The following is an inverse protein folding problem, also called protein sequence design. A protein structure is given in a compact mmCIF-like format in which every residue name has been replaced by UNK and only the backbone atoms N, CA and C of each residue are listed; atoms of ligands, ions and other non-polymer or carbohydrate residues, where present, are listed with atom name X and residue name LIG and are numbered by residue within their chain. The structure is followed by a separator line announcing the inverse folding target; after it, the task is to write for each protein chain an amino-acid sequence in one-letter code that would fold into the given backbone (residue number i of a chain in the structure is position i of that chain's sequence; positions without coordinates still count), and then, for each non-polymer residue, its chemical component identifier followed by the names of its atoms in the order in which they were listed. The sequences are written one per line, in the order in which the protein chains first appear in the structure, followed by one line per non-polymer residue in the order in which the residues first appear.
data_IF_409379135438
#
_entry.id   IF_409379135438
#
_cell.length_a   1.000
_cell.length_b   1.000
_cell.length_c   1.000
_cell.angle_alpha   90.00
_cell.angle_beta   90.00
_cell.angle_gamma   90.00
#
_symmetry.space_group_name_H-M   'P 1'
#
loop_
_entity.id
_entity.type
_entity.pdbx_description
1 polymer ?
#
# COMPACT_ATOMS: atom_id res chain seq x y z
N UNK A 1 -11.68 4.97 32.39
CA UNK A 1 -12.65 5.34 31.88
C UNK A 1 -13.37 4.43 31.09
N UNK A 2 -14.49 4.60 31.91
CA UNK A 2 -15.79 3.92 30.74
C UNK A 2 -15.30 4.29 29.42
N UNK A 3 -16.38 3.29 28.40
CA UNK A 3 -16.37 3.89 26.95
C UNK A 3 -17.04 4.95 26.86
N UNK A 4 -18.01 5.49 26.95
CA UNK A 4 -18.45 6.84 27.14
C UNK A 4 -17.76 7.93 27.59
N UNK A 5 -17.08 7.76 28.24
CA UNK A 5 -15.79 9.08 28.96
C UNK A 5 -14.45 8.74 28.07
N UNK A 6 -14.32 7.38 26.98
CA UNK A 6 -12.86 7.38 26.18
C UNK A 6 -13.92 7.70 24.90
N UNK A 7 -14.99 7.77 24.26
CA UNK A 7 -15.31 8.27 23.46
C UNK A 7 -15.88 9.71 23.67
N UNK A 8 -15.99 10.80 24.14
CA UNK A 8 -15.98 11.94 25.11
C UNK A 8 -14.53 12.75 25.13
N UNK A 9 -13.76 11.76 25.32
CA UNK A 9 -11.95 12.46 25.62
C UNK A 9 -11.62 12.21 23.92
N UNK A 10 -11.57 11.25 23.58
CA UNK A 10 -11.44 10.85 21.85
C UNK A 10 -11.84 12.44 20.80
N UNK A 11 -13.03 12.60 21.18
CA UNK A 11 -13.84 13.21 20.39
C UNK A 11 -13.35 15.18 20.62
N UNK A 12 -12.73 15.23 21.78
CA UNK A 12 -12.19 16.09 22.36
C UNK A 12 -10.81 17.06 22.07
N UNK A 13 -9.89 15.68 22.21
CA UNK A 13 -8.69 15.56 22.55
C UNK A 13 -7.69 15.21 20.94
N UNK A 14 -8.42 13.63 20.80
CA UNK A 14 -7.73 13.27 19.00
C UNK A 14 -8.51 14.14 17.88
N UNK A 15 -7.38 14.04 16.83
CA UNK A 15 -7.65 14.34 15.79
C UNK A 15 -7.66 13.04 15.00
N UNK A 16 -8.98 12.66 14.35
CA UNK A 16 -9.41 11.50 13.40
C UNK A 16 -8.97 12.01 11.97
N UNK A 17 -7.60 10.89 11.36
CA UNK A 17 -7.66 10.97 10.06
C UNK A 17 -8.08 10.55 8.58
N UNK A 18 -8.29 11.23 7.88
CA UNK A 18 -9.39 11.00 6.74
C UNK A 18 -11.20 10.84 7.21
N UNK A 19 -11.26 11.29 8.61
CA UNK A 19 -12.61 10.55 9.34
C UNK A 19 -13.61 11.98 9.08
N UNK A 20 -14.78 12.35 8.91
CA UNK A 20 -16.08 13.39 8.60
C UNK A 20 -16.17 13.40 10.06
N UNK A 21 -16.76 14.97 10.13
CA UNK A 21 -17.26 15.26 11.46
C UNK A 21 -18.33 14.32 11.50
N UNK A 22 -19.36 14.18 11.10
CA UNK A 22 -20.15 13.30 11.09
C UNK A 22 -20.38 11.89 12.16
N UNK A 23 -19.29 11.23 10.84
CA UNK A 23 -18.84 9.93 11.22
C UNK A 23 -18.55 9.87 12.78
N UNK A 24 -17.30 11.19 13.06
CA UNK A 24 -16.43 10.96 14.26
C UNK A 24 -17.63 11.27 15.68
N UNK A 25 -18.43 12.20 15.58
CA UNK A 25 -20.03 12.65 16.34
C UNK A 25 -20.24 11.04 16.33
N UNK A 26 -21.07 10.23 15.52
CA UNK A 26 -21.19 9.52 15.73
C UNK A 26 -21.10 7.61 16.50
N UNK A 27 -21.17 6.58 16.87
CA UNK A 27 -20.82 5.65 18.05
C UNK A 27 -19.32 5.39 16.71
N UNK A 28 -18.52 5.26 17.50
CA UNK A 28 -17.47 4.33 17.00
C UNK A 28 -16.77 3.30 17.92
N UNK A 29 -15.96 2.23 17.42
CA UNK A 29 -15.45 0.86 18.19
C UNK A 29 -13.85 1.72 19.03
N UNK A 30 -14.23 1.73 20.36
CA UNK A 30 -12.46 1.71 20.72
C UNK A 30 -12.39 0.21 21.31
N UNK A 31 -11.04 0.09 20.04
CA UNK A 31 -10.10 -1.23 20.30
C UNK A 31 -9.24 -1.23 21.73
N UNK A 32 -9.27 -2.61 22.36
CA UNK A 32 -8.18 -2.79 23.59
C UNK A 32 -6.99 -3.32 23.51
N UNK A 33 -7.71 -4.32 22.50
CA UNK A 33 -6.82 -5.97 22.24
C UNK A 33 -7.03 -5.97 20.92
N UNK A 34 -5.63 -6.69 20.03
CA UNK A 34 -5.94 -7.46 19.00
C UNK A 34 -5.34 -9.20 19.09
N UNK A 35 -6.00 -10.11 18.52
CA UNK A 35 -5.52 -11.73 18.11
C UNK A 35 -5.92 -12.23 16.89
N UNK A 36 -4.94 -12.59 16.63
CA UNK A 36 -4.76 -13.02 15.26
C UNK A 36 -4.93 -12.49 14.45
N UNK A 37 -6.39 -12.75 13.70
CA UNK A 37 -7.06 -11.54 12.62
C UNK A 37 -8.59 -10.68 13.19
N UNK A 38 -8.36 -10.59 14.54
CA UNK A 38 -9.78 -9.97 14.91
C UNK A 38 -8.94 -8.81 16.15
N UNK A 39 -9.83 -7.62 16.57
CA UNK A 39 -10.02 -6.42 17.17
C UNK A 39 -10.69 -6.80 18.06
N UNK A 40 -10.62 -6.80 19.21
CA UNK A 40 -11.26 -6.73 20.35
C UNK A 40 -11.91 -5.06 21.19
N UNK A 41 -13.38 -4.66 20.71
CA UNK A 41 -13.07 -3.61 21.73
C UNK A 41 -13.70 -3.41 23.33
N UNK A 42 -13.88 -2.21 23.19
CA UNK A 42 -14.03 -2.39 24.78
C UNK A 42 -15.73 -2.71 25.45
N UNK A 43 -16.53 -3.22 24.73
CA UNK A 43 -17.54 -3.80 25.12
C UNK A 43 -17.43 -5.37 25.45
N UNK A 44 -16.34 -6.14 24.92
CA UNK A 44 -15.74 -6.88 24.47
C UNK A 44 -16.31 -8.08 23.39
N UNK A 45 -16.52 -7.00 22.16
CA UNK A 45 -17.14 -7.47 20.49
C UNK A 45 -16.16 -7.90 19.90
N UNK A 46 -15.67 -9.07 19.52
CA UNK A 46 -14.77 -9.66 18.37
C UNK A 46 -15.01 -8.88 17.32
N UNK A 47 -14.10 -8.01 16.60
CA UNK A 47 -14.60 -7.81 15.07
C UNK A 47 -13.07 -8.35 14.50
N UNK A 48 -13.60 -9.46 13.01
CA UNK A 48 -12.81 -9.73 11.92
C UNK A 48 -12.46 -8.42 11.41
N UNK A 49 -11.09 -8.51 11.33
CA UNK A 49 -9.87 -7.17 10.46
C UNK A 49 -9.53 -7.67 9.22
N UNK A 50 -10.87 -7.30 8.23
CA UNK A 50 -10.58 -7.70 7.01
C UNK A 50 -9.75 -6.67 6.45
N UNK A 51 -9.40 -6.11 6.60
CA UNK A 51 -8.36 -4.48 5.89
C UNK A 51 -6.97 -4.92 6.37
N UNK A 52 -6.34 -5.79 7.45
CA UNK A 52 -5.19 -6.08 8.58
C UNK A 52 -5.13 -4.49 8.87
N UNK A 53 -5.88 -3.88 9.56
CA UNK A 53 -5.61 -2.83 10.31
C UNK A 53 -5.96 -1.74 8.82
N UNK A 54 -5.19 -1.24 8.05
CA UNK A 54 -4.77 -0.45 6.63
C UNK A 54 -3.80 -1.11 6.40
N UNK A 55 -3.91 -2.33 5.93
CA UNK A 55 -2.97 -3.02 4.46
C UNK A 55 -1.88 -3.45 5.21
N UNK A 56 -1.73 -3.64 6.90
CA UNK A 56 -0.77 -3.21 7.60
C UNK A 56 -0.45 -5.10 8.28
N UNK A 57 -1.06 -4.98 9.00
CA UNK A 57 -1.22 -6.43 9.95
C UNK A 57 -0.98 -7.81 9.40
N UNK A 58 -0.04 -7.61 8.49
CA UNK A 58 0.22 -9.12 7.69
C UNK A 58 -0.15 -10.58 8.66
N UNK A 59 0.60 -10.36 9.66
CA UNK A 59 1.47 -11.58 11.02
C UNK A 59 0.38 -11.45 11.67
N UNK A 60 -1.11 -10.71 11.58
CA UNK A 60 -1.87 -10.50 12.96
C UNK A 60 -1.53 -9.83 13.77
N UNK A 61 -2.84 -9.80 15.22
CA UNK A 61 -2.73 -9.20 15.93
C UNK A 61 -1.76 -10.06 17.05
N UNK A 62 -1.18 -9.35 17.74
CA UNK A 62 -0.69 -10.11 19.34
C UNK A 62 0.05 -11.35 19.66
N UNK A 63 0.97 -10.97 18.66
CA UNK A 63 1.69 -12.07 18.52
C UNK A 63 2.90 -11.83 19.70
N UNK A 64 3.25 -12.86 20.47
CA UNK A 64 3.87 -12.66 22.00
C UNK A 64 5.36 -12.71 21.62
N UNK A 65 6.05 -13.42 20.12
CA UNK A 65 7.40 -13.29 19.87
C UNK A 65 8.12 -12.09 19.50
N UNK A 66 6.71 -11.48 18.51
CA UNK A 66 7.46 -9.89 18.23
C UNK A 66 7.43 -8.79 19.10
N UNK A 67 6.48 -9.09 19.99
CA UNK A 67 6.40 -8.24 21.22
C UNK A 67 7.18 -8.07 22.17
N UNK A 68 7.90 -9.45 22.34
CA UNK A 68 9.17 -9.75 23.15
C UNK A 68 10.31 -9.77 22.98
N UNK A 69 10.44 -10.32 21.35
CA UNK A 69 11.44 -8.38 20.15
C UNK A 69 11.82 -7.28 20.63
N UNK A 70 10.27 -6.37 20.48
CA UNK A 70 10.51 -4.85 20.93
C UNK A 70 10.85 -4.63 22.67
N UNK A 71 10.59 -5.55 23.33
CA UNK A 71 10.64 -5.87 25.14
C UNK A 71 11.89 -5.61 25.37
N UNK A 72 12.89 -6.55 24.49
CA UNK A 72 13.97 -7.06 24.49
C UNK A 72 14.98 -6.11 24.25
N UNK A 73 14.57 -5.07 23.15
CA UNK A 73 15.38 -4.37 22.29
C UNK A 73 15.64 -3.28 22.66
N UNK A 74 14.38 -2.82 23.69
CA UNK A 74 13.85 -1.39 24.36
C UNK A 74 15.00 -1.55 25.73
N UNK A 75 14.98 -2.93 26.62
CA UNK A 75 15.64 -2.97 27.67
C UNK A 75 16.80 -2.96 27.03
N UNK A 76 17.79 -3.19 25.93
CA UNK A 76 19.16 -3.17 25.56
C UNK A 76 19.93 -2.05 25.33
N UNK A 77 18.86 -1.34 24.09
CA UNK A 77 19.01 -0.21 23.67
C UNK A 77 17.94 0.59 22.68
N UNK A 78 17.39 1.59 23.44
CA UNK A 78 16.54 1.97 23.36
C UNK A 78 16.68 3.47 21.96
N UNK A 79 17.67 4.04 22.00
CA UNK A 79 18.00 4.85 20.63
C UNK A 79 19.22 4.78 20.79
N UNK A 80 19.77 4.70 18.87
CA UNK A 80 20.93 5.17 18.43
C UNK A 80 20.64 5.39 16.81
N UNK A 81 21.47 6.52 16.26
CA UNK A 81 21.05 7.30 15.61
C UNK A 81 21.56 6.26 14.34
N UNK A 82 21.34 6.28 13.05
CA UNK A 82 22.09 5.55 11.40
C UNK A 82 22.90 6.70 11.03
N UNK A 83 23.00 7.75 11.59
CA UNK A 83 23.92 9.00 11.21
C UNK A 83 25.62 8.94 11.39
N UNK A 84 26.20 8.51 10.47
CA UNK A 84 27.68 7.82 10.58
C UNK A 84 28.05 6.73 12.01
N UNK A 85 27.21 6.22 12.75
CA UNK A 85 26.89 5.34 13.18
C UNK A 85 25.63 4.17 12.99
N UNK A 86 25.84 2.80 13.61
CA UNK A 86 24.71 1.80 13.21
C UNK A 86 25.23 0.84 14.61
N UNK A 87 23.63 0.13 14.21
CA UNK A 87 23.22 -1.18 15.43
C UNK A 87 22.73 -2.01 15.06
N UNK A 88 23.08 -3.04 15.78
CA UNK A 88 23.25 -4.80 15.45
C UNK A 88 21.32 -4.95 14.77
N UNK A 89 20.32 -4.03 15.01
CA UNK A 89 19.12 -4.27 14.52
C UNK A 89 18.85 -4.35 12.87
N UNK A 90 19.61 -2.50 13.23
CA UNK A 90 19.51 -2.07 11.85
C UNK A 90 20.30 -2.82 10.72
N UNK A 91 21.52 -2.90 10.87
CA UNK A 91 22.57 -4.17 9.89
C UNK A 91 21.79 -5.33 10.05
N UNK A 92 21.18 -6.26 10.96
CA UNK A 92 20.39 -7.31 10.18
C UNK A 92 19.16 -7.42 9.18
N UNK A 93 18.16 -5.60 10.00
CA UNK A 93 16.81 -5.67 9.27
C UNK A 93 17.60 -5.33 7.48
N UNK A 94 18.17 -4.43 7.50
CA UNK A 94 18.91 -4.50 6.13
C UNK A 94 19.68 -5.49 5.38
N UNK A 95 19.86 -5.97 6.30
CA UNK A 95 20.63 -7.92 5.45
C UNK A 95 19.85 -8.46 5.12
N UNK A 96 18.39 -8.75 5.79
CA UNK A 96 17.21 -9.42 5.78
C UNK A 96 16.55 -9.43 4.65
N UNK A 97 16.10 -7.61 4.50
CA UNK A 97 15.66 -6.76 3.20
C UNK A 97 16.30 -7.30 2.26
N UNK A 98 17.91 -7.36 1.90
CA UNK A 98 18.49 -7.10 0.87
C UNK A 98 18.61 -8.58 0.47
N UNK A 99 18.78 -9.75 1.48
CA UNK A 99 18.19 -11.25 0.79
C UNK A 99 17.32 -11.77 0.43
N UNK A 100 16.31 -11.05 0.57
CA UNK A 100 14.89 -11.15 -0.34
C UNK A 100 14.47 -10.13 -0.72
N UNK A 101 15.01 -8.82 -1.59
CA UNK A 101 15.18 -8.44 -2.73
C UNK A 101 15.44 -8.65 -3.98
N UNK A 102 14.95 -8.70 -5.17
CA UNK A 102 15.28 -8.91 -6.09
C UNK A 102 16.28 -7.85 -6.92
N UNK A 103 17.81 -9.01 -7.31
CA UNK A 103 18.78 -8.43 -8.37
C UNK A 103 19.76 -7.96 -7.45
N UNK A 104 20.15 -6.77 -7.65
CA UNK A 104 21.26 -6.22 -6.90
C UNK A 104 20.56 -4.98 -5.91
N UNK A 105 19.20 -5.11 -5.83
CA UNK A 105 18.80 -4.02 -4.24
C UNK A 105 19.05 -4.43 -3.39
N UNK A 106 20.15 -3.93 -2.80
CA UNK A 106 21.44 -3.99 -1.39
C UNK A 106 21.08 -3.13 -0.65
N UNK A 107 21.33 -1.69 -1.12
CA UNK A 107 21.12 -0.48 0.54
C UNK A 107 19.77 -0.59 0.39
N UNK A 108 19.28 -0.07 1.62
CA UNK A 108 18.30 0.17 2.51
C UNK A 108 18.40 1.09 3.02
N UNK A 109 17.94 2.69 2.64
CA UNK A 109 17.31 3.67 3.70
C UNK A 109 15.98 3.92 4.63
N UNK A 110 16.23 3.64 5.94
CA UNK A 110 15.42 3.39 6.53
C UNK A 110 14.43 4.80 7.30
N UNK A 111 13.05 4.84 7.50
CA UNK A 111 12.56 5.94 7.67
C UNK A 111 10.81 5.45 8.23
N UNK A 112 10.20 6.39 8.82
CA UNK A 112 9.13 5.83 9.72
C UNK A 112 7.81 5.50 8.75
N UNK A 113 7.39 5.68 7.74
CA UNK A 113 6.39 5.63 6.68
C UNK A 113 6.79 5.62 5.06
N UNK A 114 5.89 4.87 4.85
CA UNK A 114 5.46 5.04 3.57
C UNK A 114 5.25 6.04 2.82
N UNK A 115 5.16 7.19 3.18
CA UNK A 115 5.01 8.95 2.74
C UNK A 115 6.78 9.20 2.95
N UNK A 116 7.40 9.28 4.04
CA UNK A 116 8.35 9.30 3.69
C UNK A 116 9.65 7.85 3.21
N UNK A 117 9.14 7.12 2.63
CA UNK A 117 10.18 6.48 1.94
C UNK A 117 10.19 6.67 0.34
N UNK A 118 8.31 7.27 0.01
CA UNK A 118 8.24 7.94 -0.93
C UNK A 118 8.93 9.51 -1.41
N UNK A 119 9.00 10.26 -0.35
CA UNK A 119 9.75 11.42 -0.20
C UNK A 119 11.17 11.35 -0.21
N UNK A 120 12.12 9.83 0.22
CA UNK A 120 13.11 9.82 0.20
C UNK A 120 13.42 9.30 -1.67
N UNK A 121 12.85 8.19 -1.74
CA UNK A 121 12.77 8.10 -3.62
C UNK A 121 13.03 9.15 -4.17
N UNK A 122 12.20 10.38 -4.28
CA UNK A 122 12.06 11.59 -4.99
C UNK A 122 13.31 12.03 -5.13
N UNK A 123 13.79 12.52 -3.62
CA UNK A 123 14.95 12.61 -3.38
C UNK A 123 16.15 12.01 -3.56
N UNK A 124 16.29 10.82 -3.66
CA UNK A 124 17.47 10.09 -4.32
C UNK A 124 17.36 10.07 -5.77
N UNK A 125 16.17 10.10 -6.71
CA UNK A 125 16.33 9.56 -7.79
C UNK A 125 16.93 11.32 -8.23
N UNK A 126 16.76 12.22 -7.96
CA UNK A 126 16.95 13.84 -8.57
C UNK A 126 18.34 13.75 -8.17
N UNK A 127 19.24 13.66 -6.41
CA UNK A 127 20.25 13.71 -6.26
C UNK A 127 21.43 13.16 -7.01
N UNK A 128 20.80 11.57 -7.22
CA UNK A 128 21.55 10.76 -8.22
C UNK A 128 21.79 11.34 -9.30
N UNK A 129 20.74 11.42 -10.51
CA UNK A 129 20.75 11.67 -11.75
C UNK A 129 21.79 13.32 -11.74
N UNK A 130 21.80 14.53 -10.68
CA UNK A 130 22.75 15.39 -10.59
C UNK A 130 23.85 15.16 -10.52
N UNK A 131 24.56 13.90 -9.53
CA UNK A 131 25.70 13.33 -9.16
C UNK A 131 25.88 13.13 -10.47
N UNK A 132 25.44 12.66 -11.13
CA UNK A 132 25.90 11.92 -12.92
C UNK A 132 25.85 12.59 -13.85
N UNK A 133 25.92 13.81 -13.62
CA UNK A 133 25.55 15.70 -14.38
C UNK A 133 24.72 15.46 -15.31
N UNK A 134 23.44 15.40 -14.80
CA UNK A 134 22.26 15.41 -15.57
C UNK A 134 20.96 16.27 -14.53
N UNK A 135 21.34 17.37 -14.28
CA UNK A 135 20.94 18.26 -13.01
C UNK A 135 19.40 18.69 -13.45
N UNK A 136 18.92 18.72 -15.08
CA UNK A 136 17.48 18.68 -15.39
C UNK A 136 17.00 17.93 -15.07
N UNK A 137 17.19 16.24 -14.91
CA UNK A 137 16.77 15.40 -14.53
C UNK A 137 15.66 15.35 -13.26
N UNK A 138 14.75 16.19 -12.82
CA UNK A 138 13.97 16.36 -12.24
C UNK A 138 12.45 15.87 -11.83
N UNK A 139 11.99 15.72 -12.98
CA UNK A 139 10.34 15.46 -13.20
C UNK A 139 10.15 13.99 -12.91
N UNK A 140 8.91 14.20 -12.27
CA UNK A 140 8.17 12.32 -12.26
C UNK A 140 7.20 12.03 -12.69
N UNK A 141 6.84 10.67 -13.38
CA UNK A 141 5.68 10.61 -14.05
C UNK A 141 4.83 9.24 -12.61
N UNK A 142 3.49 9.62 -12.83
CA UNK A 142 3.24 8.34 -12.00
C UNK A 142 1.93 8.25 -12.77
N UNK A 143 1.01 7.48 -11.90
CA UNK A 143 -0.76 7.04 -12.89
C UNK A 143 -1.30 8.06 -11.89
N UNK A 144 -2.67 8.38 -12.83
CA UNK A 144 -3.95 8.74 -12.19
C UNK A 144 -4.29 7.29 -11.23
N UNK A 145 -5.09 8.06 -10.22
CA UNK A 145 -5.74 7.36 -9.18
C UNK A 145 -4.52 6.85 -8.42
N UNK A 146 -3.40 6.73 -8.47
CA UNK A 146 -2.31 5.73 -8.11
C UNK A 146 -2.29 6.90 -6.24
N UNK A 147 -1.76 6.11 -5.57
CA UNK A 147 -1.80 6.53 -4.07
C UNK A 147 -0.15 6.47 -3.62
N UNK A 148 0.04 7.82 -3.33
CA UNK A 148 1.80 7.43 -2.88
C UNK A 148 2.08 7.93 -1.20
N UNK A 149 1.40 8.12 -0.85
CA UNK A 149 1.22 9.04 0.63
C UNK A 149 0.60 10.21 0.50
N UNK A 150 1.21 10.87 1.84
CA UNK A 150 0.29 12.17 1.99
C UNK A 150 1.11 13.58 2.66
N UNK A 151 2.51 13.19 2.54
CA UNK A 151 3.61 14.24 2.80
C UNK A 151 3.62 15.38 1.15
N UNK A 152 4.09 16.19 1.62
CA UNK A 152 3.64 17.49 0.06
C UNK A 152 4.24 17.12 -0.47
N UNK A 153 5.55 16.10 -1.35
CA UNK A 153 6.01 15.85 -2.05
C UNK A 153 5.19 14.17 -2.46
N UNK A 154 5.21 13.41 -1.87
CA UNK A 154 4.36 11.63 -1.57
C UNK A 154 2.83 12.49 -2.11
N UNK A 155 2.43 13.17 -1.82
CA UNK A 155 1.04 13.75 -2.04
C UNK A 155 1.25 14.40 -3.75
N UNK A 156 2.36 15.12 -4.13
CA UNK A 156 2.67 15.66 -5.75
C UNK A 156 2.34 14.52 -6.67
N UNK A 157 2.90 12.99 -6.18
CA UNK A 157 3.14 12.20 -7.00
C UNK A 157 1.64 11.25 -6.93
N UNK A 158 1.30 11.72 -5.58
CA UNK A 158 -0.24 10.68 -5.93
C UNK A 158 -1.06 11.09 -7.15
N UNK A 159 -1.45 10.17 -7.30
CA UNK A 159 -2.62 10.64 -8.54
C UNK A 159 -4.39 10.93 -8.15
N UNK A 160 -4.44 11.40 -6.69
CA UNK A 160 -6.14 11.40 -6.82
C UNK A 160 -6.56 13.04 -5.97
N UNK A 161 -6.98 13.80 -7.42
CA UNK A 161 -7.30 15.02 -7.56
C UNK A 161 -7.95 15.32 -5.82
N UNK A 162 -9.23 14.71 -5.72
CA UNK A 162 -9.67 14.66 -4.85
C UNK A 162 -8.89 15.22 -2.90
N UNK A 163 -7.75 14.77 -2.89
CA UNK A 163 -7.20 14.57 -1.56
C UNK A 163 -6.36 15.48 -1.76
N UNK A 164 -5.30 16.27 -2.99
CA UNK A 164 -4.83 17.00 -3.65
C UNK A 164 -5.25 18.40 -3.43
N UNK A 165 -6.32 18.25 -3.75
CA UNK A 165 -6.90 19.99 -3.95
C UNK A 165 -7.20 21.02 -2.56
N UNK A 166 -7.08 20.53 -1.40
CA UNK A 166 -6.71 21.39 -0.29
C UNK A 166 -5.26 22.19 0.06
N UNK A 167 -4.48 21.13 -0.77
CA UNK A 167 -3.06 21.61 -0.14
C UNK A 167 -1.96 22.40 -1.13
N UNK A 168 -2.63 22.60 -2.59
CA UNK A 168 -1.87 23.45 -3.49
C UNK A 168 -1.59 24.59 -3.07
N UNK A 169 -0.74 25.15 -3.73
CA UNK A 169 0.37 24.07 -4.79
C UNK A 169 1.30 23.42 -4.03
N UNK A 170 1.65 22.46 -5.18
CA UNK A 170 2.28 20.86 -4.48
C UNK A 170 3.37 20.96 -5.62
N UNK A 171 4.40 19.92 -5.30
CA UNK A 171 5.84 20.27 -6.20
C UNK A 171 5.52 20.01 -7.20
N UNK A 172 6.43 21.00 -8.05
CA UNK A 172 6.17 21.22 -9.67
C UNK A 172 7.14 20.11 -10.26
N UNK A 173 6.83 19.82 -11.63
CA UNK A 173 7.31 18.81 -12.22
C UNK A 173 7.08 17.41 -11.96
N UNK A 174 5.64 16.98 -11.64
CA UNK A 174 5.24 15.24 -11.59
C UNK A 174 3.85 15.59 -12.39
N UNK A 175 4.05 14.40 -13.32
CA UNK A 175 3.07 14.50 -14.77
C UNK A 175 2.08 13.31 -14.26
N UNK A 176 1.00 12.70 -14.06
CA UNK A 176 -0.33 12.10 -14.62
C UNK A 176 -0.43 11.54 -15.82
N UNK A 177 0.09 9.97 -15.64
CA UNK A 177 -0.76 9.52 -17.56
C UNK A 177 -1.76 8.56 -16.78
N UNK A 178 -2.84 7.93 -17.65
CA UNK A 178 -4.30 6.78 -17.33
C UNK A 178 -3.29 6.10 -16.82
N UNK A 179 -3.98 5.56 -15.92
CA UNK A 179 -3.75 4.28 -15.09
C UNK A 179 -3.93 2.90 -15.97
N UNK A 180 -3.71 1.41 -15.66
CA UNK A 180 -4.32 0.24 -16.30
C UNK A 180 -5.62 -0.19 -16.51
N UNK A 181 -7.20 0.96 -15.82
CA UNK A 181 -8.41 0.51 -16.00
C UNK A 181 -8.60 0.72 -17.21
N UNK A 182 -9.34 -0.58 -17.96
CA UNK A 182 -10.21 -1.40 -18.93
C UNK A 182 -9.08 -1.43 -20.04
N UNK A 183 -7.83 -2.02 -19.83
CA UNK A 183 -6.71 -2.24 -20.85
C UNK A 183 -6.58 -3.92 -20.42
N UNK A 184 -7.85 -4.84 -20.16
CA UNK A 184 -7.63 -6.03 -19.94
C UNK A 184 -8.12 -6.71 -21.17
N UNK A 185 -6.89 -7.71 -21.70
CA UNK A 185 -7.23 -8.68 -22.88
C UNK A 185 -6.15 -8.76 -23.34
N UNK A 186 -5.91 -9.13 -24.62
CA UNK A 186 -4.78 -9.28 -25.62
C UNK A 186 -4.41 -8.21 -25.94
N UNK A 187 -3.51 -7.70 -25.26
CA UNK A 187 -3.00 -6.59 -25.13
C UNK A 187 -1.59 -7.24 -26.55
N UNK A 188 -1.60 -6.94 -27.64
CA UNK A 188 -0.17 -6.94 -28.42
C UNK A 188 0.61 -7.34 -28.31
N UNK A 189 1.88 -7.33 -28.76
CA UNK A 189 3.72 -7.11 -28.05
C UNK A 189 3.31 -6.08 -27.27
N UNK A 190 4.40 -6.42 -25.90
CA UNK A 190 4.35 -5.51 -24.65
C UNK A 190 4.66 -4.09 -25.10
N UNK A 191 5.29 -3.65 -26.12
CA UNK A 191 5.20 -2.18 -27.04
C UNK A 191 4.13 -1.75 -27.62
N UNK A 192 3.07 -2.26 -27.09
CA UNK A 192 1.83 -1.74 -28.10
C UNK A 192 0.65 -1.21 -27.08
N UNK A 193 1.32 -1.50 -25.81
CA UNK A 193 0.23 -1.35 -24.49
C UNK A 193 0.06 -0.09 -24.24
N UNK A 194 -1.04 0.73 -24.56
CA UNK A 194 -1.68 1.99 -24.69
C UNK A 194 -1.29 2.75 -23.82
N UNK A 195 -1.46 2.24 -22.11
CA UNK A 195 -0.53 2.67 -20.72
C UNK A 195 0.74 2.77 -20.91
N UNK A 196 1.65 2.41 -21.65
CA UNK A 196 3.02 2.54 -21.62
C UNK A 196 3.09 3.26 -23.05
N UNK A 197 2.36 3.43 -24.00
CA UNK A 197 2.70 4.44 -25.42
C UNK A 197 2.10 5.74 -24.12
N UNK A 198 1.12 5.74 -23.66
CA UNK A 198 0.91 6.55 -22.94
C UNK A 198 1.98 7.64 -22.24
N UNK A 199 2.68 6.94 -21.62
CA UNK A 199 3.88 6.88 -20.79
C UNK A 199 5.08 7.59 -21.44
N UNK A 200 5.48 6.83 -22.39
CA UNK A 200 6.43 7.59 -23.75
C UNK A 200 6.06 8.44 -24.25
N UNK A 201 4.98 8.78 -24.53
CA UNK A 201 4.08 9.62 -25.19
C UNK A 201 4.39 10.95 -24.22
N UNK A 202 4.25 10.83 -22.61
CA UNK A 202 4.57 11.87 -21.74
C UNK A 202 6.44 12.46 -21.50
N UNK A 203 6.82 10.98 -21.88
CA UNK A 203 8.33 11.25 -22.18
C UNK A 203 9.14 12.05 -22.87
N UNK A 204 8.15 11.93 -24.06
CA UNK A 204 8.96 13.01 -25.24
C UNK A 204 8.35 14.44 -25.20
N UNK A 205 6.72 14.88 -24.59
CA UNK A 205 6.77 15.71 -24.84
C UNK A 205 7.65 16.54 -23.54
N UNK A 206 7.52 15.95 -22.16
CA UNK A 206 8.35 16.86 -21.58
C UNK A 206 10.03 17.00 -21.55
N UNK A 207 10.50 16.60 -22.56
CA UNK A 207 11.81 15.95 -23.05
C UNK A 207 12.39 14.87 -22.30
N UNK A 208 12.93 13.43 -22.73
CA UNK A 208 13.72 12.25 -22.21
C UNK A 208 15.14 12.73 -20.98
N UNK A 209 15.31 13.89 -21.36
CA UNK A 209 16.95 14.19 -20.51
C UNK A 209 16.05 14.85 -19.64
N UNK A 210 15.37 15.45 -19.23
CA UNK A 210 14.35 16.36 -17.93
C UNK A 210 13.26 15.46 -17.14
N UNK A 211 13.21 13.81 -17.34
CA UNK A 211 12.60 12.96 -16.61
C UNK A 211 13.60 12.07 -15.64
N UNK A 212 13.30 11.94 -14.63
CA UNK A 212 13.88 11.32 -13.24
C UNK A 212 13.81 9.98 -13.01
N UNK A 213 12.07 9.98 -13.43
CA UNK A 213 12.15 8.65 -12.75
C UNK A 213 10.21 8.19 -13.10
N UNK A 214 9.77 7.13 -13.28
CA UNK A 214 8.76 6.71 -13.33
C UNK A 214 8.05 6.29 -11.52
N UNK A 215 6.82 5.84 -11.27
CA UNK A 215 6.56 5.63 -9.94
C UNK A 215 5.31 4.74 -9.99
N UNK A 216 5.29 3.65 -9.85
CA UNK A 216 4.46 2.65 -10.14
C UNK A 216 3.91 2.08 -8.97
N UNK A 217 3.08 1.61 -8.73
CA UNK A 217 2.39 0.47 -7.75
C UNK A 217 2.67 -0.99 -8.58
N UNK A 218 2.65 -2.33 -7.68
CA UNK A 218 2.58 -3.32 -8.09
C UNK A 218 1.71 -3.96 -8.77
N UNK A 219 0.33 -3.80 -7.94
CA UNK A 219 -0.93 -3.44 -7.73
C UNK A 219 -1.49 -2.16 -7.62
N UNK A 220 -2.02 -1.41 -8.37
CA UNK A 220 -2.51 -0.24 -7.44
C UNK A 220 -3.59 -0.17 -6.36
N UNK A 221 -3.28 0.42 -5.69
CA UNK A 221 -4.50 0.83 -4.65
C UNK A 221 -5.45 1.57 -4.76
N UNK A 222 -5.55 2.67 -5.27
CA UNK A 222 -6.32 3.69 -6.27
C UNK A 222 -7.11 3.12 -7.30
N UNK A 223 -8.26 3.09 -7.30
CA UNK A 223 -9.74 2.54 -8.29
C UNK A 223 -9.48 0.82 -7.79
N UNK A 224 -9.25 0.30 -6.80
CA UNK A 224 -9.36 -0.76 -6.41
C UNK A 224 -8.51 -1.62 -6.90
N UNK A 225 -7.37 -1.93 -5.80
CA UNK A 225 -6.40 -3.08 -6.24
C UNK A 225 -6.19 -3.62 -7.69
N UNK A 226 -6.17 -2.69 -8.50
CA UNK A 226 -5.94 -2.55 -10.06
C UNK A 226 -5.03 -3.15 -10.15
N UNK A 227 -5.12 -4.49 -10.30
CA UNK A 227 -3.92 -5.48 -11.48
C UNK A 227 -3.85 -4.90 -12.63
N UNK A 228 -2.49 -4.35 -13.45
CA UNK A 228 -2.43 -4.22 -14.46
C UNK A 228 -2.24 -5.20 -15.36
N UNK A 229 -2.51 -5.02 -17.08
CA UNK A 229 -2.50 -6.34 -18.17
C UNK A 229 -0.82 -7.07 -17.62
N UNK A 230 -1.03 -8.25 -18.53
CA UNK A 230 -0.10 -8.88 -18.41
C UNK A 230 1.16 -8.18 -19.41
N UNK A 231 2.61 -8.31 -19.63
CA UNK A 231 3.47 -6.94 -19.87
C UNK A 231 3.42 -6.24 -19.61
N UNK A 232 2.87 -5.26 -19.11
CA UNK A 232 2.77 -4.05 -18.45
C UNK A 232 4.50 -4.10 -17.83
N UNK A 233 4.95 -4.44 -16.71
CA UNK A 233 6.11 -4.13 -16.23
C UNK A 233 7.15 -4.39 -16.98
N UNK A 234 7.19 -5.76 -17.88
CA UNK A 234 8.35 -5.99 -18.92
C UNK A 234 8.29 -4.63 -19.98
N UNK A 235 7.42 -3.96 -20.41
CA UNK A 235 7.94 -2.99 -21.22
C UNK A 235 7.74 -1.89 -20.55
N UNK A 236 7.24 -1.39 -19.17
CA UNK A 236 7.92 -0.15 -18.47
C UNK A 236 8.97 -0.42 -18.21
N UNK A 237 9.31 -1.37 -17.47
CA UNK A 237 11.43 -1.68 -17.48
C UNK A 237 11.93 -1.08 -19.25
N UNK A 238 11.42 -1.79 -20.16
CA UNK A 238 12.31 -1.58 -21.31
C UNK A 238 11.92 0.00 -21.45
N UNK A 239 11.19 0.76 -21.71
CA UNK A 239 10.65 2.13 -21.46
C UNK A 239 11.57 3.43 -20.73
N UNK A 240 11.76 2.33 -19.96
CA UNK A 240 12.80 3.37 -18.60
C UNK A 240 13.83 3.37 -19.17
N UNK A 241 14.69 1.78 -19.64
CA UNK A 241 16.08 1.53 -20.00
C UNK A 241 16.23 2.62 -21.40
N UNK A 242 15.48 2.44 -22.43
CA UNK A 242 15.40 2.89 -23.17
C UNK A 242 15.70 4.38 -23.19
N UNK A 243 15.29 5.39 -21.95
CA UNK A 243 15.26 6.71 -21.75
C UNK A 243 16.09 7.39 -20.71
N UNK A 244 17.06 5.96 -20.03
CA UNK A 244 17.59 6.41 -19.03
C UNK A 244 17.19 7.01 -17.84
N UNK A 245 15.78 6.72 -17.07
CA UNK A 245 14.85 6.98 -16.76
C UNK A 245 15.05 5.54 -15.15
N UNK A 246 14.53 6.09 -14.37
CA UNK A 246 14.82 5.28 -13.27
C UNK A 246 13.30 4.59 -12.87
N UNK A 247 13.50 3.04 -12.43
CA UNK A 247 11.98 2.68 -12.21
C UNK A 247 12.10 2.35 -10.74
N UNK A 248 10.37 3.30 -9.74
CA UNK A 248 10.77 3.34 -8.88
C UNK A 248 9.46 2.31 -8.66
N UNK A 249 9.25 1.24 -7.88
CA UNK A 249 8.61 0.17 -7.75
C UNK A 249 7.64 0.66 -6.17
N UNK A 250 6.44 1.38 -6.06
CA UNK A 250 5.92 1.64 -4.58
C UNK A 250 5.60 0.43 -4.32
N UNK A 251 5.72 0.17 -2.83
CA UNK A 251 5.38 -1.25 -2.63
C UNK A 251 5.01 -1.67 -1.62
N UNK A 252 4.54 -0.26 -0.98
CA UNK A 252 4.01 0.00 0.64
C UNK A 252 2.94 -1.00 1.00
N UNK A 253 2.35 -1.00 -0.32
CA UNK A 253 1.07 -2.28 0.49
C UNK A 253 1.43 -3.92 -0.20
N UNK A 254 2.15 -3.55 -1.03
CA UNK A 254 2.64 -5.45 -2.33
C UNK A 254 3.30 -6.12 -1.37
N UNK A 255 4.46 -5.53 -0.42
CA UNK A 255 5.25 -6.35 0.18
C UNK A 255 5.10 -7.08 1.13
N UNK A 256 5.96 -7.41 1.37
CA UNK A 256 5.88 -8.48 2.44
C UNK A 256 4.83 -9.50 2.87
N UNK A 257 4.86 -10.12 1.62
CA UNK A 257 3.86 -11.37 1.15
C UNK A 257 2.45 -10.66 0.66
N UNK A 258 2.01 -9.56 0.74
CA UNK A 258 0.43 -9.51 0.40
C UNK A 258 -0.19 -9.76 -1.23
N UNK A 259 0.92 -10.10 -1.73
CA UNK A 259 0.84 -10.96 -3.20
C UNK A 259 1.32 -12.33 -3.19
N UNK A 260 1.56 -12.80 -2.48
CA UNK A 260 2.07 -14.20 -2.08
C UNK A 260 4.05 -13.88 -2.38
N UNK A 261 4.38 -12.90 -2.28
CA UNK A 261 5.70 -13.02 -2.20
C UNK A 261 6.23 -11.66 -1.51
N UNK A 262 7.49 -11.98 -1.15
CA UNK A 262 8.15 -10.98 -0.32
C UNK A 262 8.18 -9.38 -0.73
N UNK A 263 8.57 -9.47 -1.96
CA UNK A 263 9.05 -8.54 -3.21
C UNK A 263 7.61 -8.41 -4.39
N UNK A 264 7.87 -6.93 -4.54
CA UNK A 264 6.96 -6.75 -6.25
C UNK A 264 7.46 -7.98 -7.35
N UNK A 265 8.33 -7.76 -7.70
CA UNK A 265 9.58 -8.80 -8.46
C UNK A 265 8.42 -10.00 -8.49
N UNK A 266 8.44 -10.96 -7.61
CA UNK A 266 7.89 -12.41 -7.75
C UNK A 266 6.43 -12.51 -8.65
N UNK A 267 5.87 -11.22 -8.33
CA UNK A 267 4.58 -10.90 -9.03
C UNK A 267 4.80 -10.37 -10.46
N UNK A 268 5.86 -9.13 -10.50
CA UNK A 268 5.82 -8.64 -12.20
C UNK A 268 7.18 -8.99 -12.66
N UNK A 269 7.80 -9.77 -12.43
CA UNK A 269 9.06 -10.20 -12.97
C UNK A 269 10.06 -9.25 -13.43
N UNK A 270 9.97 -8.06 -12.66
CA UNK A 270 10.84 -6.77 -12.89
C UNK A 270 11.65 -6.48 -11.61
N UNK A 271 12.97 -6.28 -11.73
CA UNK A 271 13.91 -5.59 -10.94
C UNK A 271 13.64 -4.02 -11.41
N UNK A 272 13.02 -3.52 -10.09
CA UNK A 272 13.38 -2.07 -10.34
C UNK A 272 14.58 -1.77 -10.01
N UNK A 273 14.57 0.29 -9.71
CA UNK A 273 16.06 0.50 -9.85
C UNK A 273 15.75 1.16 -7.94
N UNK A 274 14.73 1.27 -7.37
CA UNK A 274 14.24 1.75 -5.87
C UNK A 274 13.02 0.56 -5.74
N UNK A 275 13.02 0.20 -4.98
CA UNK A 275 11.58 0.00 -3.98
C UNK A 275 11.18 0.82 -2.92
N UNK A 276 10.15 1.34 -2.38
CA UNK A 276 9.58 1.23 -1.63
C UNK A 276 8.73 0.94 -0.98
N UNK A 277 8.92 0.63 0.62
CA UNK A 277 8.39 -0.04 1.13
C UNK A 277 7.85 0.36 2.88
N UNK A 278 7.50 0.10 3.37
CA UNK A 278 6.40 0.22 4.74
C UNK A 278 5.57 -0.78 5.52
N UNK A 279 4.69 -0.50 5.92
CA UNK A 279 3.16 -1.39 6.64
C UNK A 279 3.96 -3.06 6.95
N UNK A 280 3.59 -3.86 6.46
CA UNK A 280 3.69 -5.22 6.52
C UNK A 280 5.47 -5.54 6.88
N UNK A 281 6.30 -4.42 6.75
CA UNK A 281 7.77 -4.69 7.36
C UNK A 281 7.38 -5.04 8.81
N UNK A 282 6.58 -4.59 9.45
CA UNK A 282 6.45 -4.82 10.77
C UNK A 282 5.31 -5.20 11.07
N UNK A 283 4.54 -5.93 10.64
CA UNK A 283 3.03 -6.13 10.43
C UNK A 283 2.53 -4.94 11.48
N UNK A 284 2.56 -3.76 11.72
CA UNK A 284 1.71 -2.32 12.43
C UNK A 284 1.98 -2.36 13.93
N UNK A 285 3.47 -3.33 14.49
CA UNK A 285 3.65 -3.81 15.89
C UNK A 285 4.84 -2.35 15.77
N UNK A 286 5.35 -1.73 14.69
CA UNK A 286 6.13 -0.45 15.15
C UNK A 286 5.95 0.19 13.36
N UNK A 287 6.13 1.58 13.89
CA UNK A 287 6.62 2.09 12.56
C UNK A 287 7.50 2.27 12.11
N UNK A 288 7.50 1.77 10.89
CA UNK A 288 9.04 1.57 9.77
C UNK A 288 8.91 1.52 8.44
N UNK A 289 9.59 2.51 7.93
CA UNK A 289 9.47 2.21 6.07
C UNK A 289 11.17 2.54 5.74
N UNK A 290 10.94 2.58 4.46
CA UNK A 290 12.09 2.87 3.74
C UNK A 290 12.30 2.57 2.28
N UNK A 291 13.52 2.63 1.43
CA UNK A 291 13.55 2.53 0.23
C UNK A 291 14.56 1.24 -0.17
N UNK A 292 14.82 0.49 -1.02
CA UNK A 292 15.68 -0.39 -1.44
C UNK A 292 16.55 0.36 -2.47
N UNK A 293 17.53 0.35 -2.67
CA UNK A 293 18.35 0.73 -3.63
C UNK A 293 18.82 -0.28 -4.21
N UNK A 294 19.39 0.04 -5.97
CA UNK A 294 20.57 -0.99 -6.52
C UNK A 294 21.69 -0.59 -6.25
N UNK A 295 22.46 -1.42 -5.57
CA UNK A 295 24.04 -0.80 -5.13
C UNK A 295 24.97 -0.12 -6.15
N UNK A 296 24.97 -0.42 -7.52
CA UNK A 296 25.11 0.01 -8.28
C UNK A 296 24.81 1.80 -8.18
N UNK A 297 23.61 1.98 -8.13
CA UNK A 297 23.44 3.54 -7.75
C UNK A 297 23.67 3.93 -6.82
N UNK A 298 23.93 3.41 -5.42
CA UNK A 298 24.44 3.93 -4.18
C UNK A 298 25.84 4.13 -4.46
N UNK A 299 26.61 3.19 -4.76
CA UNK A 299 27.99 3.49 -5.14
C UNK A 299 28.30 4.78 -6.23
N UNK A 300 27.49 4.48 -7.60
CA UNK A 300 27.71 5.63 -7.80
C UNK A 300 27.70 7.44 -7.80
N UNK A 301 26.07 6.99 -6.46
CA UNK A 301 25.95 8.50 -6.30
C UNK A 301 27.24 8.62 -5.22
N UNK A 302 27.88 7.94 -4.21
CA UNK A 302 28.52 7.92 -3.47
C UNK A 302 29.98 8.68 -4.17
N UNK A 303 30.79 7.72 -4.91
CA UNK A 303 31.95 7.84 -5.49
C UNK A 303 31.99 9.08 -6.68
N UNK A 304 30.99 9.54 -7.00
CA UNK A 304 30.98 10.77 -7.92
C UNK A 304 31.57 12.01 -7.34
N UNK A 305 31.97 12.68 -8.17
CA UNK A 305 32.84 14.10 -7.82
C UNK A 305 31.59 14.94 -6.65
N UNK A 306 30.62 15.00 -7.62
CA UNK A 306 29.20 15.91 -6.90
C UNK A 306 28.45 15.36 -6.11
N UNK A 307 29.11 14.36 -5.95
CA UNK A 307 27.90 12.96 -4.67
C UNK A 307 28.79 13.58 -3.44
N UNK A 308 29.18 11.95 -2.83
CA UNK A 308 29.50 11.70 -1.77
C UNK A 308 28.95 11.73 -0.32
N UNK A 309 27.65 12.38 -0.66
CA UNK A 309 26.59 11.79 0.39
C UNK A 309 25.33 11.82 0.03
N UNK A 310 24.34 10.98 0.44
CA UNK A 310 23.11 11.13 0.15
C UNK A 310 22.21 12.40 1.29
N UNK A 311 22.16 13.74 0.79
CA UNK A 311 22.16 14.50 1.94
C UNK A 311 20.11 14.65 2.36
N UNK A 312 20.06 13.20 3.26
CA UNK A 312 18.90 12.94 3.20
C UNK A 312 18.74 11.96 4.48
N UNK A 313 17.97 12.30 5.61
CA UNK A 313 17.73 11.79 6.83
C UNK A 313 16.18 11.88 7.57
N UNK A 314 16.28 10.58 8.37
CA UNK A 314 15.11 11.29 9.47
C UNK A 314 15.99 10.54 10.61
N UNK A 315 15.38 11.34 11.35
CA UNK A 315 15.53 11.09 13.35
C UNK A 315 15.57 10.07 13.69
N UNK A 316 14.39 8.79 13.44
CA UNK A 316 13.46 7.99 13.67
C UNK A 316 13.81 6.68 12.78
N UNK A 317 14.72 7.00 11.92
CA UNK A 317 15.16 6.25 10.21
C UNK A 317 15.84 5.03 10.87
N UNK A 318 15.49 3.86 10.96
CA UNK A 318 16.08 2.35 11.27
C UNK A 318 15.93 2.67 12.48
N UNK A 319 15.49 2.86 13.62
CA UNK A 319 14.92 2.76 14.91
C UNK A 319 15.28 1.72 15.60
N UNK A 320 16.25 1.51 16.52
CA UNK A 320 16.38 0.53 17.38
C UNK A 320 15.40 -0.89 17.61
N UNK A 321 14.25 -0.47 18.09
CA UNK A 321 13.12 -1.43 18.60
C UNK A 321 12.21 -1.29 17.36
N UNK A 322 11.82 -0.72 16.09
CA UNK A 322 11.25 -0.71 14.88
C UNK A 322 11.91 -2.00 14.11
N UNK A 323 13.46 -2.05 14.02
CA UNK A 323 14.55 -2.61 13.24
C UNK A 323 14.13 -4.39 13.96
N UNK A 324 14.60 -3.78 15.14
CA UNK A 324 14.29 -5.72 15.77
C UNK A 324 12.82 -6.11 15.85
N UNK A 325 11.64 -5.26 15.68
CA UNK A 325 10.54 -5.64 15.19
C UNK A 325 9.79 -6.45 13.82
N UNK A 326 10.79 -5.53 13.12
CA UNK A 326 11.26 -5.91 11.76
C UNK A 326 11.97 -7.43 11.08
N UNK A 327 12.85 -7.42 11.94
CA UNK A 327 13.86 -8.75 12.35
C UNK A 327 12.38 -9.59 12.57
N UNK A 328 12.56 -9.77 13.61
CA UNK A 328 11.31 -10.48 14.22
C UNK A 328 10.08 -11.24 13.17
N UNK A 329 9.44 -10.22 13.04
CA UNK A 329 8.01 -10.03 12.02
C UNK A 329 8.88 -10.65 10.47
N UNK A 330 9.86 -10.50 9.89
CA UNK A 330 10.09 -10.96 8.74
C UNK A 330 10.39 -12.11 8.79
N UNK A 331 11.08 -12.80 9.64
CA UNK A 331 11.71 -13.72 10.44
C UNK A 331 11.15 -15.08 10.46
N UNK A 332 9.52 -14.55 11.12
CA UNK A 332 8.43 -15.39 11.24
C UNK A 332 7.50 -15.68 9.67
N UNK A 333 7.15 -14.55 8.77
CA UNK A 333 6.86 -14.42 7.86
C UNK A 333 7.45 -15.82 7.04
N UNK A 334 8.72 -15.71 6.81
CA UNK A 334 9.61 -16.63 5.93
C UNK A 334 9.20 -17.68 6.99
N UNK A 335 9.18 -18.56 8.03
CA UNK A 335 9.75 -19.41 8.76
C UNK A 335 8.30 -20.32 8.49
N UNK A 336 7.14 -19.52 9.23
CA UNK A 336 5.77 -19.65 8.93
C UNK A 336 5.35 -19.99 7.12
N UNK A 337 6.39 -19.64 5.95
CA UNK A 337 5.62 -19.57 4.95
C UNK A 337 4.66 -18.62 3.95
N UNK A 338 4.29 -17.50 5.40
CA UNK A 338 3.29 -16.63 4.73
C UNK A 338 2.89 -16.37 3.59
N UNK A 339 4.24 -16.17 2.42
CA UNK A 339 4.16 -16.17 1.01
C UNK A 339 3.43 -17.22 -0.01
N UNK A 340 3.79 -18.21 0.30
CA UNK A 340 3.24 -19.50 0.07
C UNK A 340 1.89 -19.16 0.40
N UNK A 341 1.31 -19.68 1.33
CA UNK A 341 0.15 -19.98 2.26
C UNK A 341 -0.52 -18.66 1.21
N UNK A 342 0.14 -17.48 0.93
CA UNK A 342 -1.11 -16.30 0.42
C UNK A 342 -1.23 -17.13 -1.47
N UNK A 343 -0.23 -17.81 -1.47
CA UNK A 343 -0.41 -18.38 -2.85
C UNK A 343 -1.47 -19.68 -3.24
N UNK A 344 -1.39 -20.18 -1.97
CA UNK A 344 -1.95 -21.09 -2.20
C UNK A 344 -3.79 -21.29 -2.27
N UNK A 345 -4.08 -19.62 -0.83
CA UNK A 345 -5.39 -19.38 -0.62
C UNK A 345 -5.88 -18.53 -1.63
N UNK A 346 -5.00 -17.49 -2.31
CA UNK A 346 -5.44 -16.14 -2.75
C UNK A 346 -6.09 -16.43 -4.58
N UNK A 347 -5.71 -17.79 -4.61
CA UNK A 347 -7.32 -18.41 -5.91
C UNK A 347 -8.43 -18.52 -5.49
N UNK A 348 -8.03 -19.21 -4.15
CA UNK A 348 -9.55 -19.47 -3.76
C UNK A 348 -10.18 -18.69 -3.08
N UNK A 349 -9.69 -17.32 -2.58
CA UNK A 349 -10.19 -16.25 -2.23
C UNK A 349 -11.13 -15.23 -3.16
N UNK A 350 -10.26 -15.14 -4.74
CA UNK A 350 -10.48 -14.53 -5.84
C UNK A 350 -11.64 -15.83 -6.23
N UNK A 351 -12.26 -16.82 -6.14
CA UNK A 351 -13.23 -17.33 -6.87
C UNK A 351 -14.25 -17.39 -6.62
N UNK A 352 -14.05 -17.16 -5.03
CA UNK A 352 -15.18 -17.11 -4.04
C UNK A 352 -16.16 -15.90 -3.82
N UNK A 353 -15.14 -14.80 -4.28
CA UNK A 353 -15.34 -13.27 -4.31
C UNK A 353 -15.97 -13.22 -5.55
N UNK A 354 -15.41 -13.90 -6.87
CA UNK A 354 -16.17 -13.82 -8.24
C UNK A 354 -17.53 -14.42 -8.00
N UNK A 355 -17.71 -15.34 -7.20
CA UNK A 355 -18.97 -16.49 -6.88
C UNK A 355 -20.60 -14.89 -6.15
N UNK A 356 -19.48 -14.17 -5.43
CA UNK A 356 -20.25 -13.00 -4.88
C UNK A 356 -21.46 -11.88 -6.00
N UNK A 357 -20.38 -12.02 -6.81
CA UNK A 357 -20.60 -11.17 -8.17
C UNK A 357 -21.41 -11.71 -9.02
N UNK A 358 -22.04 -13.04 -8.48
CA UNK A 358 -22.70 -13.58 -9.61
C UNK A 358 -24.16 -13.72 -8.40
N UNK A 359 -23.75 -14.10 -7.05
CA UNK A 359 -25.13 -13.51 -6.37
C UNK A 359 -25.61 -12.13 -6.18
N UNK A 360 -25.11 -11.48 -6.14
CA UNK A 360 -25.28 -10.15 -6.40
C UNK A 360 -24.83 -8.93 -7.47
N UNK A 361 -26.60 -7.78 -8.07
CA UNK A 361 -26.32 -7.53 -8.87
C UNK A 361 -25.96 -6.26 -8.54
N UNK A 362 -25.99 -5.93 -7.62
CA UNK A 362 -24.93 -4.57 -7.07
C UNK A 362 -23.38 -4.94 -7.06
N UNK A 363 -22.72 -5.71 -7.57
CA UNK A 363 -21.31 -6.23 -8.15
C UNK A 363 -20.93 -6.15 -9.22
N UNK A 364 -20.34 -4.86 -9.66
CA UNK A 364 -19.54 -4.89 -11.06
C UNK A 364 -18.65 -5.17 -11.11
N UNK A 365 -17.70 -5.45 -10.23
CA UNK A 365 -16.72 -6.52 -10.85
C UNK A 365 -15.89 -6.42 -9.65
N UNK A 366 -14.82 -7.85 -9.52
CA UNK A 366 -14.20 -8.24 -8.53
C UNK A 366 -12.48 -8.21 -9.11
N UNK A 367 -11.66 -7.18 -8.26
CA UNK A 367 -10.23 -7.36 -9.00
C UNK A 367 -9.31 -7.23 -7.50
N UNK A 368 -8.36 -7.80 -8.15
CA UNK A 368 -6.72 -8.30 -7.08
C UNK A 368 -6.44 -9.40 -7.60
N UNK A 369 -5.26 -10.10 -6.33
CA UNK A 369 -4.73 -10.72 -6.40
C UNK A 369 -3.70 -10.78 -4.97
N UNK A 370 -3.80 -12.21 -4.36
CA UNK A 370 -3.07 -12.37 -3.21
C UNK A 370 -4.16 -12.79 -2.46
N UNK A 371 -3.89 -11.66 -1.17
CA UNK A 371 -5.23 -10.72 -0.56
C UNK A 371 -4.92 -9.63 -0.60
N UNK A 372 -5.15 -8.76 -1.29
CA UNK A 372 -5.22 -7.76 -1.79
C UNK A 372 -6.72 -7.63 -2.87
N UNK A 373 -7.85 -6.84 -2.66
CA UNK A 373 -8.98 -6.96 -3.66
C UNK A 373 -9.86 -5.98 -3.45
N UNK A 374 -10.71 -5.71 -4.38
CA UNK A 374 -11.76 -4.78 -4.24
C UNK A 374 -13.09 -5.00 -5.02
N UNK A 375 -14.12 -5.07 -4.52
CA UNK A 375 -14.85 -4.97 -5.05
C UNK A 375 -15.85 -3.64 -5.63
N UNK A 376 -15.72 -3.42 -6.83
CA UNK A 376 -16.33 -1.93 -7.31
C UNK A 376 -18.05 -2.54 -7.09
N UNK A 377 -18.94 -1.11 -6.49
CA UNK A 377 -20.50 -1.40 -6.46
C UNK A 377 -21.22 -0.85 -8.08
N UNK A 378 -22.20 -1.03 -8.23
CA UNK A 378 -23.07 -0.69 -8.57
C UNK A 378 -24.48 -0.80 -8.42
N UNK A 379 -24.91 -0.02 -9.34
CA UNK A 379 -27.14 -0.14 -8.62
C UNK A 379 -27.41 -0.92 -9.69
N UNK A 380 -27.19 -1.42 -10.28
CA UNK A 380 -27.68 -2.92 -11.27
C UNK A 380 -26.93 -3.01 -12.57
N UNK A 381 -25.83 -4.37 -12.03
CA UNK A 381 -25.04 -4.72 -13.47
C UNK A 381 -25.73 -5.20 -14.09
N UNK A 382 -26.50 -6.02 -14.34
CA UNK A 382 -27.36 -6.57 -15.31
C UNK A 382 -28.46 -5.72 -16.24
N UNK A 383 -29.11 -4.57 -15.54
CA UNK A 383 -29.93 -3.58 -16.14
C UNK A 383 -28.57 -2.33 -16.57
N UNK A 384 -27.28 -2.34 -16.31
CA UNK A 384 -26.02 -1.66 -16.59
C UNK A 384 -26.51 0.18 -15.73
N UNK A 385 -27.37 0.23 -14.61
CA UNK A 385 -27.33 1.34 -13.70
C UNK A 385 -25.64 1.09 -13.14
N UNK A 386 -25.37 2.37 -12.89
CA UNK A 386 -24.56 2.89 -12.40
C UNK A 386 -25.04 3.35 -10.47
N UNK A 387 -24.37 3.70 -9.97
CA UNK A 387 -24.83 4.11 -9.09
C UNK A 387 -24.80 5.75 -8.99
N UNK A 388 -25.87 6.70 -8.24
CA UNK A 388 -25.63 7.96 -8.08
C UNK A 388 -24.82 8.67 -7.53
N UNK A 389 -24.09 10.01 -7.44
CA UNK A 389 -23.50 10.20 -6.35
C UNK A 389 -24.33 10.67 -4.94
N UNK A 390 -25.38 10.40 -5.10
CA UNK A 390 -26.25 10.41 -3.66
C UNK A 390 -26.40 8.74 -3.68
N UNK A 391 -27.25 7.83 -4.33
CA UNK A 391 -27.20 6.35 -3.82
C UNK A 391 -25.13 5.73 -3.09
N UNK A 392 -24.77 6.31 -3.97
CA UNK A 392 -22.64 6.45 -3.60
C UNK A 392 -22.50 6.86 -2.18
N UNK A 393 -23.06 8.08 -1.72
CA UNK A 393 -22.69 8.36 -0.59
C UNK A 393 -23.61 7.81 0.93
N UNK A 394 -24.66 7.37 0.00
CA UNK A 394 -25.98 6.58 1.04
C UNK A 394 -25.38 5.45 1.73
N UNK A 395 -24.69 4.76 0.13
CA UNK A 395 -23.91 3.14 0.59
C UNK A 395 -22.60 3.45 1.16
N UNK A 396 -21.96 4.71 1.51
CA UNK A 396 -20.52 4.78 1.95
C UNK A 396 -20.79 4.92 3.15
N UNK A 397 -21.56 5.84 3.45
CA UNK A 397 -21.95 7.08 5.04
C UNK A 397 -23.14 6.38 5.92
N UNK A 398 -23.52 5.26 5.53
CA UNK A 398 -25.07 5.27 6.53
C UNK A 398 -24.80 3.06 5.98
N UNK A 399 -25.08 2.81 4.39
CA UNK A 399 -25.22 0.98 4.62
C UNK A 399 -24.13 0.33 4.96
N UNK A 400 -22.49 0.73 4.75
CA UNK A 400 -21.57 -0.27 4.86
C UNK A 400 -21.03 -0.23 6.24
N UNK A 401 -21.32 1.49 7.31
CA UNK A 401 -20.73 1.34 8.26
C UNK A 401 -21.62 0.72 9.35
N UNK A 402 -23.12 0.79 8.79
CA UNK A 402 -24.07 0.02 9.88
C UNK A 402 -23.87 -2.08 9.51
N UNK A 403 -23.27 -2.19 8.51
CA UNK A 403 -23.05 -3.34 7.71
C UNK A 403 -22.25 -3.76 8.66
N UNK A 404 -20.57 -2.93 8.73
CA UNK A 404 -19.78 -3.39 9.62
C UNK A 404 -20.00 -3.42 11.15
N UNK A 405 -20.58 -3.48 11.58
CA UNK A 405 -21.16 -3.40 12.52
C UNK A 405 -22.58 -4.48 13.22
N UNK A 406 -23.02 -4.76 12.02
CA UNK A 406 -23.71 -5.62 12.24
C UNK A 406 -23.03 -7.05 12.09
N UNK A 407 -22.28 -7.45 10.89
CA UNK A 407 -21.29 -8.25 10.74
C UNK A 407 -20.49 -9.01 11.66
N UNK A 408 -19.72 -7.74 12.18
CA UNK A 408 -18.73 -7.29 12.79
C UNK A 408 -16.80 -8.09 11.90
N UNK A 409 -17.53 -7.75 10.59
CA UNK A 409 -16.35 -7.79 9.80
C UNK A 409 -16.12 -5.92 9.25
N UNK A 410 -14.50 -5.98 9.84
CA UNK A 410 -14.30 -4.45 9.52
C UNK A 410 -13.68 -4.52 8.01
N UNK A 411 -14.13 -3.59 7.22
CA UNK A 411 -13.54 -3.12 5.74
C UNK A 411 -13.36 -1.88 5.39
N UNK A 412 -12.88 -1.10 3.91
CA UNK A 412 -13.15 -0.07 3.81
C UNK A 412 -14.30 -0.10 2.63
N UNK A 413 -14.96 1.03 3.07
CA UNK A 413 -15.60 1.49 1.84
C UNK A 413 -15.12 2.82 1.19
N UNK A 414 -14.70 3.05 0.14
CA UNK A 414 -13.56 3.59 -0.87
C UNK A 414 -14.18 4.52 -2.06
N UNK A 415 -14.13 5.83 -2.05
CA UNK A 415 -14.66 6.51 -3.63
C UNK A 415 -13.80 7.18 -4.38
N UNK A 416 -12.78 6.30 -4.16
CA UNK A 416 -11.68 6.84 -5.48
C UNK A 416 -11.78 6.21 -6.47
N UNK A 417 -12.39 7.11 -7.37
CA UNK A 417 -12.90 6.67 -8.65
C UNK A 417 -13.96 5.84 -9.12
N UNK A 418 -14.74 4.95 -7.71
CA UNK A 418 -15.32 4.38 -7.69
C UNK A 418 -15.94 3.98 -6.47
N UNK A 419 -17.45 3.27 -6.72
CA UNK A 419 -17.71 2.91 -4.87
C UNK A 419 -17.19 1.70 -4.77
N UNK A 420 -16.49 1.74 -3.88
CA UNK A 420 -15.53 0.20 -3.78
C UNK A 420 -15.89 -0.17 -2.25
N UNK A 421 -15.33 -1.84 -2.40
CA UNK A 421 -15.48 -2.35 -0.81
C UNK A 421 -14.02 -2.77 -0.96
N UNK A 422 -13.13 -2.33 -0.60
CA UNK A 422 -11.93 -3.28 -0.29
C UNK A 422 -11.75 -3.99 0.78
N UNK A 423 -10.86 -5.09 0.41
CA UNK A 423 -10.48 -6.24 1.13
C UNK A 423 -9.19 -6.51 1.00
N UNK A 424 -8.50 -6.63 2.82
CA UNK A 424 -7.41 -7.37 2.43
C UNK A 424 -6.90 -7.84 3.71
N UNK A 425 -7.23 -8.99 4.61
CA UNK A 425 -7.18 -9.54 5.32
C UNK A 425 -5.62 -9.76 5.52
N UNK A 426 -5.25 -9.64 7.40
CA UNK A 426 -4.10 -10.94 8.01
C UNK A 426 -3.57 -12.01 7.00
N UNK A 427 -2.18 -11.72 6.79
CA UNK A 427 -1.67 -13.14 5.49
C UNK A 427 -2.05 -14.31 6.13
N UNK A 428 -2.39 -14.08 7.23
CA UNK A 428 -2.18 -15.61 8.51
C UNK A 428 -3.46 -15.70 8.53
N UNK A 429 -4.76 -15.44 7.88
CA UNK A 429 -5.79 -15.81 7.76
C UNK A 429 -6.24 -17.40 7.51
N UNK A 430 -6.80 -18.53 7.57
CA UNK A 430 -7.02 -19.41 7.46
C UNK A 430 -8.74 -19.70 6.98
N UNK A 431 -8.35 -20.60 6.53
CA UNK A 431 -9.98 -21.26 5.47
C UNK A 431 -11.16 -20.63 6.55
N UNK A 432 -11.19 -20.96 7.61
CA UNK A 432 -12.10 -20.53 8.68
C UNK A 432 -12.76 -18.99 8.63
N UNK A 433 -11.44 -18.58 8.69
CA UNK A 433 -11.27 -16.82 9.21
C UNK A 433 -12.02 -16.09 7.90
N UNK A 434 -11.36 -16.60 6.74
CA UNK A 434 -11.94 -16.44 5.02
C UNK A 434 -12.87 -16.80 4.62
N UNK A 435 -13.70 -17.66 5.49
CA UNK A 435 -15.02 -18.23 5.23
C UNK A 435 -16.13 -17.00 6.22
N UNK A 436 -15.81 -16.71 6.96
CA UNK A 436 -15.90 -15.69 8.38
C UNK A 436 -16.54 -14.46 7.08
N UNK A 437 -14.74 -14.14 6.58
CA UNK A 437 -15.05 -12.85 6.03
C UNK A 437 -15.74 -13.00 4.89
N UNK A 438 -16.03 -14.04 3.96
CA UNK A 438 -16.81 -14.01 2.63
C UNK A 438 -18.07 -13.95 3.09
N UNK A 439 -18.64 -14.28 4.36
CA UNK A 439 -20.09 -14.69 4.34
C UNK A 439 -20.08 -13.28 5.02
N UNK A 440 -19.60 -12.47 6.01
CA UNK A 440 -19.84 -10.91 6.29
C UNK A 440 -19.61 -10.16 4.64
N UNK A 441 -18.97 -10.24 3.67
CA UNK A 441 -19.12 -9.59 2.88
C UNK A 441 -20.70 -9.57 1.71
N UNK A 442 -21.00 -10.74 2.00
CA UNK A 442 -22.19 -11.59 1.50
C UNK A 442 -23.09 -10.52 1.51
N UNK A 443 -23.52 -10.43 3.58
CA UNK A 443 -24.13 -10.09 4.44
C UNK A 443 -23.99 -7.98 4.19
N UNK A 444 -22.65 -7.52 3.79
CA UNK A 444 -22.73 -6.20 3.22
C UNK A 444 -23.28 -6.17 1.94
N UNK A 445 -23.00 -6.65 0.85
CA UNK A 445 -23.99 -6.43 -0.42
C UNK A 445 -25.06 -6.90 -0.19
N UNK A 446 -25.45 -7.90 0.46
CA UNK A 446 -27.35 -7.78 0.86
C UNK A 446 -27.59 -6.66 1.31
N UNK A 447 -27.03 -5.95 2.12
CA UNK A 447 -27.78 -4.42 3.00
C UNK A 447 -27.72 -3.37 1.38
N UNK A 448 -26.64 -3.58 0.90
CA UNK A 448 -26.57 -2.52 0.09
C UNK A 448 -27.82 -2.41 -1.30
N UNK A 449 -28.08 -4.08 -1.47
CA UNK A 449 -28.99 -4.47 -2.84
C UNK A 449 -30.43 -3.42 -1.96
N UNK A 450 -30.27 -3.94 -0.86
CA UNK A 450 -31.86 -3.25 -0.18
C UNK A 450 -32.01 -1.81 -0.30
N UNK A 451 -30.91 -0.85 -0.17
CA UNK A 451 -30.76 0.23 0.07
C UNK A 451 -31.02 1.17 -1.23
N UNK A 452 -30.40 0.65 -2.67
CA UNK A 452 -30.30 1.31 -3.99
C UNK A 452 -31.61 -0.05 -4.76
N UNK A 453 -32.57 -0.62 -4.37
CA UNK A 453 -33.85 -0.87 -5.06
C UNK A 453 -34.55 0.34 -5.39
N UNK A 454 -34.81 0.28 -6.29
CA UNK A 454 -36.02 1.72 -7.11
C UNK A 454 -37.56 1.78 -6.69
#
# INVERSE_FOLDING_TARGET
MNVTELRASARRHLGPHFTRKDTWQSEFPVFVRGEGSYLIDTEGRRHLDGLAGLFCVNMGHGRADIAKAAADQVGTLAYASNWGSAHPPSIEAARIIADLAPGDLGTTFFVNSGSEAVETALKFVRQYHRSQGAPERTKIISREMAYHGTTMGALSVTGLPKIKEPFGPLLPGIRHVPNTLGLTGDCGPADQLDCVRAIEAVILEEGPETVAAVFAEPVQNGRGALVPPEGYWPALRALCDKYGILLVSDEVICSFGRLGHFFGHGFTGVVPDVITFAKGSTSGYAPLGGVIVREQLVTELYDSPKGGVFTHGATWGGHPVSTAIAVANISAMRDEKVPEHVLSEGPKLHAALESLKDAHRCVKDVRGTGFFYAIELTADRDGGRELTDQESLTVLREVLPEAFRRTGVILRGDDRGATMLMISPPLVADTDVLDELLHGVDGMLTDVEKAIQP
#
